data_IF_334128848097
#
_entry.id   IF_334128848097
#
_cell.length_a   1.000
_cell.length_b   1.000
_cell.length_c   1.000
_cell.angle_alpha   90.00
_cell.angle_beta   90.00
_cell.angle_gamma   90.00
#
_symmetry.space_group_name_H-M   'P 1'
#
loop_
_entity.id
_entity.type
_entity.pdbx_description
1 polymer ?
#
# COMPACT_ATOMS: atom_id res chain seq x y z
N UNK A 1 13.72 38.89 -47.31
CA UNK A 1 13.89 37.78 -47.45
C UNK A 1 12.24 37.28 -47.45
N UNK A 2 12.32 36.09 -48.27
CA UNK A 2 10.92 35.87 -48.29
C UNK A 2 9.96 35.20 -47.04
N UNK A 3 9.01 35.30 -46.73
CA UNK A 3 8.47 34.72 -45.53
C UNK A 3 8.41 33.06 -45.46
N UNK A 4 9.09 32.67 -43.69
CA UNK A 4 9.16 31.31 -44.51
C UNK A 4 7.70 30.60 -44.27
N UNK A 5 7.78 29.71 -44.89
CA UNK A 5 6.35 29.12 -45.19
C UNK A 5 5.71 28.64 -43.79
N UNK A 6 4.46 29.24 -43.01
CA UNK A 6 4.35 28.84 -41.86
C UNK A 6 3.51 27.62 -41.92
N UNK A 7 4.30 26.04 -41.36
CA UNK A 7 3.65 24.91 -41.50
C UNK A 7 2.04 25.10 -40.67
N UNK A 8 1.52 24.20 -42.14
CA UNK A 8 0.00 23.99 -41.41
C UNK A 8 0.00 22.77 -40.12
N UNK A 9 -0.84 23.51 -38.99
CA UNK A 9 -1.48 22.37 -37.52
C UNK A 9 -2.43 21.98 -37.65
N UNK A 10 -2.98 21.19 -38.61
CA UNK A 10 -3.52 20.08 -38.81
C UNK A 10 -3.82 18.69 -38.17
N UNK A 11 -3.17 18.69 -37.07
CA UNK A 11 -2.79 17.68 -36.06
C UNK A 11 -3.32 18.39 -34.47
N UNK A 12 -3.55 17.30 -34.09
CA UNK A 12 -3.92 17.92 -32.23
C UNK A 12 -3.32 16.69 -31.42
N UNK A 13 -2.41 17.20 -30.52
CA UNK A 13 -2.35 16.80 -29.37
C UNK A 13 -3.24 16.57 -28.23
N UNK A 14 -3.48 15.18 -27.67
CA UNK A 14 -4.79 14.95 -26.59
C UNK A 14 -4.11 14.21 -25.14
N UNK A 15 -3.92 15.14 -24.02
CA UNK A 15 -3.07 14.38 -22.99
C UNK A 15 -4.21 13.65 -21.88
N UNK A 16 -3.88 12.44 -22.02
CA UNK A 16 -5.08 12.10 -20.84
C UNK A 16 -5.14 12.13 -19.36
N UNK A 17 -4.39 13.06 -18.82
CA UNK A 17 -3.84 13.55 -18.01
C UNK A 17 -3.61 15.05 -18.05
N UNK A 18 -3.80 16.00 -17.15
CA UNK A 18 -3.23 17.58 -17.25
C UNK A 18 -2.73 17.77 -15.92
N UNK A 19 -2.72 16.74 -15.18
CA UNK A 19 -1.76 16.92 -14.11
C UNK A 19 -1.01 15.62 -13.37
N UNK A 20 0.06 15.33 -13.53
CA UNK A 20 0.73 14.25 -12.68
C UNK A 20 1.07 14.94 -11.41
N UNK A 21 0.63 14.06 -10.01
CA UNK A 21 1.18 13.68 -8.83
C UNK A 21 2.48 12.78 -8.98
N UNK A 22 3.28 13.37 -8.28
CA UNK A 22 4.20 12.51 -7.80
C UNK A 22 4.83 12.14 -6.13
N UNK A 23 5.42 10.87 -5.96
CA UNK A 23 5.82 10.81 -4.63
C UNK A 23 6.98 12.18 -4.15
N UNK A 24 6.93 12.21 -2.90
CA UNK A 24 8.54 13.34 -2.50
C UNK A 24 9.69 12.16 -2.50
N UNK A 25 10.00 11.21 -3.08
CA UNK A 25 11.09 10.34 -3.26
C UNK A 25 11.44 10.24 -4.62
N UNK A 26 10.69 10.78 -5.20
CA UNK A 26 10.61 11.31 -6.97
C UNK A 26 9.83 9.38 -7.50
N UNK A 27 10.42 9.64 -9.10
CA UNK A 27 10.26 8.33 -9.70
C UNK A 27 10.69 8.54 -11.05
N UNK A 28 11.23 7.33 -11.05
CA UNK A 28 11.66 6.56 -12.24
C UNK A 28 10.64 6.55 -13.05
N UNK A 29 10.70 6.54 -15.11
CA UNK A 29 9.85 5.90 -15.87
C UNK A 29 7.91 5.77 -15.10
N UNK A 30 7.77 7.26 -14.80
CA UNK A 30 6.77 8.30 -15.23
C UNK A 30 6.06 8.04 -16.35
N UNK A 31 4.17 7.71 -16.52
CA UNK A 31 4.35 7.39 -17.99
C UNK A 31 3.02 8.57 -17.79
N UNK A 32 3.30 8.95 -19.21
CA UNK A 32 1.84 9.79 -19.60
C UNK A 32 1.57 9.46 -20.91
N UNK A 33 0.29 9.07 -20.73
CA UNK A 33 -0.42 8.19 -22.62
C UNK A 33 -0.85 9.57 -22.67
N UNK A 34 -0.81 9.47 -24.35
CA UNK A 34 -1.68 10.61 -25.09
C UNK A 34 -1.74 9.93 -26.83
N UNK A 35 -2.89 10.62 -27.35
CA UNK A 35 -2.72 10.48 -28.52
C UNK A 35 -3.04 11.85 -29.59
N UNK A 36 -2.11 11.39 -30.69
CA UNK A 36 -1.99 12.39 -31.52
C UNK A 36 -3.08 12.13 -32.94
N UNK A 37 -4.03 13.59 -32.85
CA UNK A 37 -5.39 13.01 -33.87
C UNK A 37 -4.19 13.75 -35.16
N UNK A 38 -4.46 13.21 -36.86
CA UNK A 38 -3.95 13.58 -37.89
C UNK A 38 -2.44 13.09 -37.49
N UNK A 39 -2.06 12.11 -37.22
CA UNK A 39 -0.39 11.89 -37.49
C UNK A 39 0.19 12.03 -38.76
N UNK A 40 1.33 12.63 -38.21
CA UNK A 40 2.32 12.86 -39.62
C UNK A 40 3.10 11.58 -39.57
N UNK A 41 3.62 11.18 -40.56
CA UNK A 41 4.24 9.67 -40.69
C UNK A 41 6.16 10.40 -40.86
N UNK A 42 6.62 9.45 -39.61
CA UNK A 42 7.68 9.77 -39.34
C UNK A 42 8.69 11.10 -38.21
N UNK A 43 7.24 11.83 -38.01
CA UNK A 43 7.40 13.23 -36.89
C UNK A 43 6.66 12.46 -35.47
N UNK A 44 7.47 13.07 -34.59
CA UNK A 44 7.14 12.73 -33.23
C UNK A 44 7.19 13.78 -32.02
N UNK A 45 6.66 13.51 -31.08
CA UNK A 45 6.25 14.23 -30.53
C UNK A 45 7.77 14.66 -29.46
N UNK A 46 8.23 16.15 -28.92
CA UNK A 46 8.97 16.03 -27.98
C UNK A 46 8.24 16.80 -26.68
N UNK A 47 8.92 16.91 -25.48
CA UNK A 47 8.80 17.19 -24.51
C UNK A 47 9.52 18.28 -23.83
N UNK A 48 9.53 19.35 -22.81
CA UNK A 48 10.45 20.58 -22.42
C UNK A 48 9.73 20.47 -21.36
N UNK A 49 10.68 20.35 -19.72
CA UNK A 49 10.11 20.75 -18.71
C UNK A 49 10.61 22.45 -17.82
N UNK A 50 9.51 23.36 -17.36
CA UNK A 50 9.94 24.24 -16.71
C UNK A 50 11.03 24.30 -16.08
N UNK A 51 11.21 23.21 -15.18
CA UNK A 51 12.32 23.25 -14.08
C UNK A 51 12.87 21.90 -14.43
N UNK A 52 14.24 21.75 -14.33
CA UNK A 52 15.48 20.73 -14.27
C UNK A 52 14.85 19.07 -13.32
N UNK A 53 14.30 19.74 -12.21
CA UNK A 53 14.27 18.09 -11.24
C UNK A 53 12.79 17.71 -12.30
N UNK A 54 12.15 17.69 -13.53
CA UNK A 54 11.69 16.69 -14.47
C UNK A 54 12.43 16.70 -15.55
N UNK A 55 12.51 15.29 -15.50
CA UNK A 55 13.67 15.24 -16.63
C UNK A 55 13.54 13.88 -17.48
N UNK A 56 14.92 13.01 -18.10
CA UNK A 56 15.05 11.72 -18.58
C UNK A 56 13.72 11.61 -19.56
N UNK A 57 13.28 12.54 -20.71
CA UNK A 57 12.27 12.34 -21.16
C UNK A 57 12.82 11.30 -22.27
N UNK A 58 12.07 9.80 -22.88
CA UNK A 58 11.97 9.13 -23.50
C UNK A 58 10.66 8.90 -24.25
N UNK A 59 10.64 8.66 -25.64
CA UNK A 59 9.10 8.22 -26.48
C UNK A 59 9.87 7.19 -27.35
N UNK A 60 9.84 6.00 -26.05
CA UNK A 60 10.12 4.62 -26.65
C UNK A 60 9.24 3.77 -26.89
N UNK A 61 8.20 4.36 -26.17
CA UNK A 61 6.95 3.38 -25.67
C UNK A 61 5.37 4.62 -26.80
N UNK A 62 4.76 3.80 -28.03
CA UNK A 62 3.87 3.78 -28.68
C UNK A 62 2.68 4.85 -27.88
N UNK A 63 2.85 6.31 -28.11
CA UNK A 63 1.63 7.14 -27.32
C UNK A 63 1.78 7.05 -26.12
N UNK A 64 3.13 7.09 -25.70
CA UNK A 64 3.75 7.01 -24.55
C UNK A 64 4.45 8.08 -24.12
N UNK A 65 4.47 9.44 -23.35
CA UNK A 65 5.66 9.78 -22.43
C UNK A 65 6.20 9.48 -21.66
N UNK A 66 7.61 9.29 -21.59
CA UNK A 66 7.81 8.14 -20.39
C UNK A 66 9.15 9.90 -19.80
N UNK A 67 9.10 10.15 -18.64
CA UNK A 67 9.99 10.70 -18.08
C UNK A 67 10.34 10.49 -16.40
N UNK A 68 11.32 11.23 -15.94
CA UNK A 68 11.71 10.93 -14.49
C UNK A 68 11.34 12.03 -13.64
N UNK A 69 11.17 11.75 -12.23
CA UNK A 69 10.62 13.30 -11.45
C UNK A 69 12.28 13.35 -10.40
N UNK A 70 12.60 13.96 -9.93
CA UNK A 70 13.82 13.99 -8.73
C UNK A 70 13.07 13.76 -7.92
N UNK A 71 13.47 13.35 -6.71
CA UNK A 71 13.19 13.60 -5.00
C UNK A 71 13.02 14.97 -4.65
N UNK A 72 11.78 15.49 -3.53
CA UNK A 72 11.54 16.72 -3.65
C UNK A 72 12.06 16.74 -1.65
N UNK A 73 13.96 17.15 -1.84
CA UNK A 73 13.96 17.76 -0.60
C UNK A 73 13.87 18.47 0.17
N UNK A 74 12.67 19.32 -0.01
CA UNK A 74 12.45 20.82 0.45
C UNK A 74 10.79 20.31 1.34
N UNK A 75 10.69 21.27 2.40
CA UNK A 75 9.60 21.21 3.22
C UNK A 75 8.20 21.69 2.22
N UNK A 76 8.66 22.76 0.81
CA UNK A 76 7.78 23.26 -0.15
C UNK A 76 6.80 22.49 -1.09
N UNK A 77 5.79 22.23 -1.62
CA UNK A 77 5.36 21.83 -2.27
C UNK A 77 6.18 22.29 -3.59
N UNK A 78 6.24 21.77 -5.02
CA UNK A 78 6.63 22.54 -5.94
C UNK A 78 5.52 22.03 -7.13
N UNK A 79 6.20 22.13 -8.30
CA UNK A 79 5.16 21.95 -9.15
C UNK A 79 6.27 22.78 -10.90
N UNK A 80 5.58 21.64 -11.90
CA UNK A 80 6.63 22.06 -12.90
C UNK A 80 5.27 21.46 -14.31
N UNK A 81 5.75 23.01 -15.08
CA UNK A 81 5.31 22.58 -16.33
C UNK A 81 5.76 21.96 -17.19
N UNK A 82 5.36 21.35 -17.84
CA UNK A 82 5.75 20.45 -19.29
C UNK A 82 4.64 20.66 -20.15
N UNK A 83 5.81 21.24 -21.07
CA UNK A 83 5.08 21.62 -22.78
C UNK A 83 5.99 20.48 -23.41
N UNK A 84 4.82 19.47 -24.02
CA UNK A 84 4.76 19.07 -25.33
C UNK A 84 4.37 19.69 -26.62
N UNK A 85 5.34 19.60 -27.26
CA UNK A 85 5.25 19.92 -28.63
C UNK A 85 5.19 18.61 -29.98
N UNK A 86 4.63 18.92 -31.02
CA UNK A 86 4.82 18.60 -32.54
C UNK A 86 4.35 19.32 -33.69
N UNK A 87 5.21 18.73 -34.18
CA UNK A 87 5.59 19.73 -35.52
C UNK A 87 4.21 20.58 -36.27
N UNK A 88 3.31 19.25 -36.52
CA UNK A 88 1.72 19.90 -36.74
C UNK A 88 0.77 20.19 -36.35
N UNK A 89 0.71 20.39 -34.71
CA UNK A 89 0.03 20.32 -33.78
C UNK A 89 0.26 21.54 -32.93
N UNK A 90 -0.51 22.63 -32.47
CA UNK A 90 -0.38 23.66 -31.27
C UNK A 90 0.52 22.54 -29.76
N UNK A 91 1.17 23.51 -29.31
CA UNK A 91 1.64 22.85 -28.22
C UNK A 91 0.73 22.31 -27.06
N UNK A 92 0.96 21.53 -26.34
CA UNK A 92 0.51 20.90 -24.78
C UNK A 92 0.70 21.00 -23.69
N UNK A 93 0.23 21.10 -22.34
CA UNK A 93 0.97 21.22 -21.48
C UNK A 93 0.28 20.25 -20.38
N UNK A 94 0.97 20.17 -19.52
CA UNK A 94 0.63 18.91 -18.06
C UNK A 94 1.41 19.98 -16.88
N UNK A 95 0.94 20.11 -15.91
CA UNK A 95 1.52 19.62 -15.32
C UNK A 95 1.85 18.47 -14.09
N UNK A 96 3.16 18.66 -13.55
CA UNK A 96 3.69 17.88 -12.52
C UNK A 96 3.84 18.51 -11.35
N UNK A 97 3.12 17.84 -10.37
CA UNK A 97 3.38 18.63 -8.77
C UNK A 97 3.68 17.57 -7.75
N UNK A 98 4.54 17.75 -7.22
CA UNK A 98 5.13 17.42 -6.06
C UNK A 98 4.59 17.89 -4.63
N UNK A 99 3.89 17.10 -3.64
CA UNK A 99 3.56 17.88 -2.09
C UNK A 99 4.99 18.25 -1.51
N UNK A 100 4.68 18.83 -0.58
CA UNK A 100 5.57 19.53 0.34
C UNK A 100 6.02 18.16 1.35
N UNK A 101 6.83 17.73 1.99
CA UNK A 101 6.91 16.92 2.99
C UNK A 101 6.60 17.41 4.24
N UNK A 102 5.54 16.58 4.84
CA UNK A 102 5.11 16.68 6.07
C UNK A 102 6.19 16.68 7.31
N UNK A 103 6.70 17.48 7.79
CA UNK A 103 7.20 17.47 9.21
C UNK A 103 6.63 16.94 10.46
N UNK A 104 5.43 16.85 10.52
CA UNK A 104 4.40 16.95 11.49
C UNK A 104 4.63 15.28 11.59
N UNK A 105 4.37 14.81 12.93
CA UNK A 105 4.18 13.18 13.50
C UNK A 105 3.02 13.27 13.78
N UNK A 106 2.75 11.92 14.32
CA UNK A 106 1.52 11.66 14.91
C UNK A 106 2.05 10.70 16.71
N UNK A 107 1.14 11.09 17.39
CA UNK A 107 0.84 10.78 18.57
C UNK A 107 -0.30 9.57 18.73
N UNK A 108 0.12 8.48 19.97
CA UNK A 108 -0.89 7.45 20.09
C UNK A 108 -1.03 7.37 21.41
N UNK A 109 -2.24 7.48 21.63
CA UNK A 109 -2.74 7.66 22.82
C UNK A 109 -4.07 6.55 23.28
N UNK A 110 -4.08 6.21 24.70
CA UNK A 110 -5.12 4.92 25.07
C UNK A 110 -4.86 4.11 24.67
N UNK A 111 -4.24 3.26 24.03
CA UNK A 111 -3.44 1.97 23.76
C UNK A 111 -4.15 0.97 24.70
N UNK A 112 -5.37 0.31 24.05
CA UNK A 112 -5.96 -1.12 24.77
C UNK A 112 -5.94 -2.20 24.42
N UNK A 113 -5.43 -3.25 24.87
CA UNK A 113 -5.13 -4.38 23.63
C UNK A 113 -5.90 -5.13 24.46
N UNK A 114 -6.46 -6.67 23.72
CA UNK A 114 -6.82 -7.62 24.27
C UNK A 114 -6.07 -9.05 23.81
N UNK A 115 -6.88 -10.04 23.36
CA UNK A 115 -6.27 -10.93 23.25
C UNK A 115 -5.45 -10.76 21.25
N UNK A 116 -6.90 -10.41 20.99
CA UNK A 116 -6.62 -10.53 19.01
C UNK A 116 -7.23 -9.23 18.76
N UNK A 117 -7.46 -7.82 19.25
CA UNK A 117 -7.90 -6.73 19.26
C UNK A 117 -6.74 -5.91 19.93
N UNK A 118 -7.06 -4.65 19.48
CA UNK A 118 -6.23 -3.79 20.24
C UNK A 118 -7.35 -2.28 19.53
N UNK A 119 -7.19 -1.36 20.05
CA UNK A 119 -7.55 0.16 19.47
C UNK A 119 -6.53 1.07 20.05
N UNK A 120 -6.79 2.27 19.49
CA UNK A 120 -5.49 3.36 19.55
C UNK A 120 -6.66 4.70 19.03
N UNK A 121 -5.94 5.52 20.02
CA UNK A 121 -5.90 6.97 19.69
C UNK A 121 -4.85 7.37 18.96
N UNK A 122 -5.79 7.97 17.71
CA UNK A 122 -4.28 8.44 17.11
C UNK A 122 -4.77 9.86 16.39
N UNK A 123 -3.45 10.56 17.26
CA UNK A 123 -3.80 12.40 17.23
C UNK A 123 -2.35 12.46 16.44
N UNK A 124 -2.49 13.39 14.67
CA UNK A 124 -1.93 13.48 13.64
C UNK A 124 -1.77 15.37 14.71
N UNK A 125 -0.47 15.50 14.41
CA UNK A 125 -0.36 17.17 14.42
C UNK A 125 -0.55 18.07 13.24
N UNK A 126 -0.76 17.47 12.18
CA UNK A 126 -1.46 17.93 10.98
C UNK A 126 -2.91 17.53 10.30
N UNK A 127 -3.76 18.12 11.65
CA UNK A 127 -5.51 17.65 11.67
C UNK A 127 -6.39 17.85 10.24
N UNK A 128 -5.26 18.15 9.55
CA UNK A 128 -6.06 18.80 7.96
C UNK A 128 -5.75 17.58 6.61
N UNK A 129 -4.51 17.18 6.72
CA UNK A 129 -4.15 16.49 5.53
C UNK A 129 -4.16 14.98 6.21
N UNK A 130 -4.51 13.96 4.87
CA UNK A 130 -5.43 12.69 4.86
C UNK A 130 -4.13 12.12 5.20
N UNK A 131 -4.43 10.84 5.85
CA UNK A 131 -3.62 10.24 6.40
C UNK A 131 -4.09 8.62 6.47
N UNK A 132 -3.25 7.71 6.56
CA UNK A 132 -3.39 6.37 6.26
C UNK A 132 -2.99 5.46 8.04
N UNK A 133 -3.49 4.75 8.51
CA UNK A 133 -2.98 3.88 9.95
C UNK A 133 -3.05 2.33 9.30
N UNK A 134 -1.70 1.69 8.98
CA UNK A 134 -1.71 0.31 8.87
C UNK A 134 -0.95 -0.49 10.50
N UNK A 135 -0.84 -1.53 10.26
CA UNK A 135 -0.59 -2.79 11.30
C UNK A 135 0.12 -3.76 10.59
N UNK A 136 1.27 -4.05 11.05
CA UNK A 136 2.00 -5.76 10.56
C UNK A 136 2.88 -6.03 11.17
N UNK A 137 2.37 -7.79 11.45
CA UNK A 137 2.61 -8.50 12.32
C UNK A 137 4.45 -8.54 12.05
N UNK A 138 5.10 -9.06 12.93
CA UNK A 138 6.50 -9.20 13.04
C UNK A 138 7.20 -10.07 11.66
N UNK A 139 6.58 -11.32 11.86
CA UNK A 139 6.60 -12.76 10.88
C UNK A 139 6.81 -11.99 9.58
N UNK A 140 5.98 -10.92 9.23
CA UNK A 140 5.81 -10.23 7.88
C UNK A 140 6.49 -9.37 7.75
N UNK A 141 7.47 -8.53 8.30
CA UNK A 141 8.04 -7.38 8.50
C UNK A 141 9.82 -8.14 8.41
N UNK A 142 9.61 -9.52 8.92
CA UNK A 142 11.03 -10.21 8.55
C UNK A 142 11.00 -11.03 7.25
N UNK A 143 10.25 -11.58 6.64
CA UNK A 143 9.59 -12.04 5.45
C UNK A 143 9.68 -11.14 4.21
N UNK A 144 9.60 -9.78 4.54
CA UNK A 144 9.34 -8.97 3.45
C UNK A 144 10.86 -8.40 3.41
N UNK A 145 11.74 -8.75 4.74
CA UNK A 145 12.93 -7.15 4.48
C UNK A 145 12.85 -5.78 4.36
N UNK A 146 12.22 -5.83 4.88
CA UNK A 146 11.62 -3.81 4.52
C UNK A 146 12.41 -3.40 5.52
N UNK A 147 13.26 -2.42 5.49
CA UNK A 147 14.50 -1.47 6.09
C UNK A 147 14.32 0.22 6.00
N UNK A 148 13.15 0.01 5.50
CA UNK A 148 12.37 1.60 5.80
C UNK A 148 11.36 2.04 5.73
N UNK A 149 10.72 3.24 5.83
CA UNK A 149 9.33 3.74 6.03
C UNK A 149 8.86 3.46 4.68
N UNK A 150 9.50 3.76 3.41
CA UNK A 150 9.19 3.60 2.32
C UNK A 150 8.92 2.19 1.35
N UNK A 151 9.35 1.48 2.31
CA UNK A 151 9.09 -0.20 1.82
C UNK A 151 7.53 -0.56 2.46
N UNK A 152 7.11 -0.23 3.58
CA UNK A 152 6.22 -0.07 4.35
C UNK A 152 4.89 0.43 3.65
N UNK A 153 5.24 1.61 2.91
CA UNK A 153 4.64 2.58 1.88
C UNK A 153 4.17 1.79 0.72
N UNK A 154 5.45 1.15 -0.11
CA UNK A 154 5.30 0.56 -1.22
C UNK A 154 4.41 -0.89 -0.91
N UNK A 155 4.63 -1.43 -0.20
CA UNK A 155 4.01 -2.77 0.40
C UNK A 155 2.37 -2.48 -0.09
N UNK A 156 2.07 -1.72 0.73
CA UNK A 156 0.77 -0.85 1.32
C UNK A 156 0.12 -0.29 -0.18
N UNK A 157 0.72 0.24 -1.41
CA UNK A 157 0.01 0.18 -1.97
C UNK A 157 -0.14 -0.50 -3.13
N UNK A 158 1.15 -2.15 -3.08
CA UNK A 158 1.06 -3.11 -3.41
C UNK A 158 -0.79 -3.57 -2.79
N UNK A 159 -0.91 -4.11 -1.43
CA UNK A 159 -2.03 -4.22 -1.30
C UNK A 159 -2.92 -3.93 -1.57
N UNK A 160 -2.98 -2.73 -1.55
CA UNK A 160 -4.01 -2.01 -1.50
C UNK A 160 -4.28 -1.96 -3.59
N UNK A 161 -3.59 -2.25 -4.28
CA UNK A 161 -4.11 -2.57 -5.50
C UNK A 161 -4.26 -4.11 -5.73
N UNK A 162 -3.80 -4.92 -4.66
CA UNK A 162 -4.45 -6.25 -4.96
C UNK A 162 -6.23 -6.01 -4.56
N UNK A 163 -6.39 -5.43 -3.11
CA UNK A 163 -7.59 -5.36 -2.90
C UNK A 163 -8.62 -5.12 -3.90
N UNK A 164 -8.10 -3.75 -4.19
CA UNK A 164 -8.78 -3.38 -5.65
C UNK A 164 -9.47 -4.07 -6.72
N UNK A 165 -8.68 -5.39 -6.44
CA UNK A 165 -8.92 -5.98 -7.74
C UNK A 165 -10.19 -6.52 -7.76
N UNK A 166 -10.73 -6.87 -6.25
CA UNK A 166 -11.67 -7.43 -5.88
C UNK A 166 -13.29 -6.60 -5.85
N UNK A 167 -12.73 -4.69 -5.77
CA UNK A 167 -14.11 -4.78 -5.80
C UNK A 167 -14.12 -3.08 -7.14
N UNK A 168 -13.30 -3.93 -8.42
CA UNK A 168 -13.09 -3.06 -9.31
C UNK A 168 -12.50 -1.34 -9.28
N UNK A 169 -11.37 -1.22 -8.14
CA UNK A 169 -11.06 -0.24 -7.68
C UNK A 169 -9.83 -0.12 -8.54
N UNK A 170 -9.03 1.25 -8.24
CA UNK A 170 -7.60 1.56 -8.10
C UNK A 170 -6.64 1.72 -6.71
N UNK A 171 -5.72 1.29 -6.47
CA UNK A 171 -4.84 1.30 -5.44
C UNK A 171 -5.23 2.57 -4.20
N UNK A 172 -5.17 4.00 -5.27
CA UNK A 172 -5.37 5.56 -5.13
C UNK A 172 -6.98 5.28 -4.40
N UNK A 173 -7.91 5.07 -5.12
CA UNK A 173 -9.39 4.55 -4.69
C UNK A 173 -9.55 3.60 -3.34
N UNK A 174 -8.63 2.58 -3.23
CA UNK A 174 -9.16 2.03 -1.67
C UNK A 174 -8.05 2.42 -0.68
N UNK A 175 -7.07 3.65 -0.97
CA UNK A 175 -6.34 4.39 -0.17
C UNK A 175 -7.09 5.28 0.21
N UNK A 176 -7.83 6.38 -0.70
CA UNK A 176 -9.16 7.34 -0.09
C UNK A 176 -10.31 6.61 0.77
N UNK A 177 -11.02 5.57 0.16
CA UNK A 177 -11.52 4.99 1.38
C UNK A 177 -11.12 4.92 2.64
N UNK A 178 -10.01 4.42 2.73
CA UNK A 178 -9.43 3.97 4.37
C UNK A 178 -8.87 5.25 4.87
N UNK A 179 -8.56 6.10 4.00
CA UNK A 179 -7.63 7.71 5.00
C UNK A 179 -8.23 7.96 6.11
N UNK A 180 -7.88 9.00 6.53
CA UNK A 180 -8.66 9.17 7.99
C UNK A 180 -7.91 10.80 8.14
N UNK A 181 -8.60 11.96 8.61
CA UNK A 181 -8.36 12.99 8.46
C UNK A 181 -8.90 13.38 10.55
N UNK A 182 -7.88 14.35 10.79
CA UNK A 182 -8.30 14.58 12.27
C UNK A 182 -7.50 13.94 13.19
N UNK A 183 -8.25 14.27 14.53
CA UNK A 183 -8.28 12.62 15.44
C UNK A 183 -9.23 11.38 15.30
N UNK A 184 -8.21 10.25 15.63
CA UNK A 184 -9.21 9.00 15.16
C UNK A 184 -8.90 8.90 16.44
N UNK A 185 -10.19 8.40 17.39
CA UNK A 185 -10.80 7.65 18.62
C UNK A 185 -11.27 5.90 18.38
N UNK A 186 -10.15 5.10 19.35
CA UNK A 186 -10.69 3.70 19.45
C UNK A 186 -10.40 2.79 18.21
N UNK A 187 -9.65 3.26 17.14
CA UNK A 187 -9.93 2.54 15.83
C UNK A 187 -8.83 1.24 16.36
N UNK A 188 -9.78 0.51 15.64
CA UNK A 188 -9.06 -0.84 15.13
C UNK A 188 -7.56 -1.12 14.11
N UNK A 189 -6.79 -0.56 13.62
CA UNK A 189 -6.03 -0.91 12.90
C UNK A 189 -5.85 -2.61 11.97
N UNK A 190 -6.10 -3.28 12.76
CA UNK A 190 -6.07 -4.42 12.46
C UNK A 190 -6.54 -5.35 13.50
N UNK A 191 -6.60 -6.80 12.99
CA UNK A 191 -6.56 -8.21 13.54
C UNK A 191 -5.66 -8.19 14.34
N UNK A 192 -4.98 -8.82 15.53
CA UNK A 192 -4.18 -9.59 15.83
C UNK A 192 -3.65 -10.89 16.50
N UNK A 193 -2.91 -11.49 16.20
CA UNK A 193 -2.66 -12.82 17.48
C UNK A 193 -2.07 -12.31 18.71
N UNK A 194 -2.84 -13.60 19.47
CA UNK A 194 -2.51 -13.62 21.00
C UNK A 194 -1.01 -13.64 21.36
N UNK A 195 -0.38 -12.54 22.08
CA UNK A 195 1.11 -12.58 22.93
C UNK A 195 2.08 -12.18 21.82
N UNK A 196 1.59 -11.33 20.76
CA UNK A 196 2.55 -11.06 19.92
C UNK A 196 2.10 -9.39 19.71
N UNK A 197 4.12 -8.57 19.31
CA UNK A 197 3.95 -7.78 19.31
C UNK A 197 3.74 -7.40 17.95
N UNK A 198 3.06 -6.09 17.67
CA UNK A 198 2.31 -5.65 16.59
C UNK A 198 3.10 -4.01 15.84
N UNK A 199 3.77 -4.00 15.14
CA UNK A 199 4.08 -3.28 14.80
C UNK A 199 2.88 -2.00 13.57
N UNK A 200 2.52 -0.54 14.55
CA UNK A 200 1.48 0.33 13.88
C UNK A 200 2.37 1.36 12.98
N UNK A 201 1.81 1.99 12.17
CA UNK A 201 2.52 2.59 11.41
C UNK A 201 1.52 3.76 10.77
N UNK A 202 1.89 4.65 10.56
CA UNK A 202 0.95 6.21 10.09
C UNK A 202 1.85 6.62 9.23
N UNK A 203 1.34 7.38 8.11
CA UNK A 203 1.62 8.34 7.14
C UNK A 203 0.51 9.18 6.28
N UNK A 204 1.30 10.19 6.14
CA UNK A 204 0.44 11.08 5.68
C UNK A 204 0.09 10.88 4.20
N UNK A 205 -0.45 11.41 3.10
CA UNK A 205 -0.74 10.85 1.85
C UNK A 205 -1.51 11.98 1.38
N UNK A 206 -0.92 12.42 -0.30
CA UNK A 206 -1.74 12.81 -1.09
C UNK A 206 -2.80 12.43 -1.31
N UNK A 207 -4.03 12.84 -1.04
CA UNK A 207 -5.61 12.48 -1.28
C UNK A 207 -5.91 11.78 -2.43
N UNK A 208 -5.21 12.49 -3.72
CA UNK A 208 -5.78 12.42 -5.14
C UNK A 208 -4.67 11.41 -5.62
N UNK A 209 -4.05 11.69 -5.62
CA UNK A 209 -2.50 10.46 -5.95
C UNK A 209 -2.47 9.82 -4.99
N UNK A 210 -2.35 9.75 -4.00
CA UNK A 210 -2.06 8.50 -3.25
C UNK A 210 -0.24 8.64 -2.26
N UNK A 211 0.09 9.53 -3.08
CA UNK A 211 1.36 9.63 -2.55
C UNK A 211 1.89 10.68 -1.80
N UNK A 212 2.80 9.76 -0.76
CA UNK A 212 3.44 9.40 0.56
C UNK A 212 3.94 11.07 0.31
N UNK A 213 3.54 11.73 1.37
CA UNK A 213 4.08 13.16 2.23
C UNK A 213 5.09 12.90 3.34
N UNK A 214 4.51 11.78 4.02
CA UNK A 214 5.58 12.45 5.09
C UNK A 214 6.98 11.19 5.61
N UNK A 215 7.51 11.34 6.49
CA UNK A 215 8.19 9.80 6.86
C UNK A 215 7.13 9.20 7.71
N UNK A 216 7.10 7.92 7.68
CA UNK A 216 6.22 6.84 8.31
C UNK A 216 6.39 6.71 9.73
N UNK A 217 5.83 6.88 10.34
CA UNK A 217 5.70 6.95 11.83
C UNK A 217 5.68 5.80 12.59
N UNK A 218 6.40 5.16 13.50
CA UNK A 218 6.10 3.43 13.77
C UNK A 218 6.12 3.86 15.71
N UNK A 219 5.02 2.90 15.56
CA UNK A 219 4.69 2.40 17.04
C UNK A 219 4.79 1.17 17.62
N UNK A 220 4.80 0.49 18.74
CA UNK A 220 4.37 -1.11 19.21
C UNK A 220 3.47 -1.18 19.77
N UNK A 221 2.54 -1.95 19.58
CA UNK A 221 1.72 -2.44 20.80
C UNK A 221 1.72 -4.46 21.07
N UNK A 222 1.15 -5.00 22.17
CA UNK A 222 1.02 -6.06 22.46
C UNK A 222 -0.36 -6.40 22.94
N UNK A 223 -0.15 -7.44 21.83
CA UNK A 223 -1.96 -8.27 22.05
C UNK A 223 -1.59 -8.65 23.79
N UNK A 224 -2.90 -9.39 24.39
CA UNK A 224 -2.72 -9.55 25.78
C UNK A 224 -2.30 -11.19 25.56
N UNK A 225 -1.29 -12.30 26.09
CA UNK A 225 -1.00 -13.44 25.98
C UNK A 225 -2.00 -14.02 26.76
N UNK A 226 -2.90 -15.33 26.25
CA UNK A 226 -3.23 -15.91 26.83
C UNK A 226 -2.70 -17.10 28.03
N UNK A 227 -3.40 -17.22 29.58
CA UNK A 227 -2.81 -18.13 30.32
C UNK A 227 -3.30 -19.78 29.59
N UNK A 228 -2.22 -20.30 29.52
CA UNK A 228 -2.50 -21.48 29.30
C UNK A 228 -2.45 -21.99 30.24
N UNK A 229 -3.79 -22.93 29.64
CA UNK A 229 -4.66 -24.12 30.99
C UNK A 229 -4.42 -25.24 30.20
N UNK A 230 -3.86 -26.11 30.89
CA UNK A 230 -3.52 -27.47 31.05
C UNK A 230 -5.20 -28.35 30.31
N UNK A 231 -5.89 -28.21 29.51
CA UNK A 231 -7.42 -28.97 28.91
C UNK A 231 -6.52 -30.42 28.47
N UNK A 232 -7.47 -31.34 28.78
CA UNK A 232 -7.07 -32.95 27.99
C UNK A 232 -8.14 -32.97 27.18
N UNK A 233 -8.39 -33.80 26.21
CA UNK A 233 -9.38 -33.77 25.30
C UNK A 233 -9.61 -35.25 24.95
N UNK A 234 -10.57 -36.12 24.97
CA UNK A 234 -10.84 -37.18 24.56
C UNK A 234 -11.48 -36.68 23.05
N UNK A 235 -10.30 -37.46 21.47
CA UNK A 235 -10.68 -36.89 20.23
C UNK A 235 -10.98 -38.38 19.68
N UNK A 236 -12.00 -38.37 19.23
CA UNK A 236 -12.70 -40.23 18.80
C UNK A 236 -13.30 -39.64 16.92
N UNK A 237 -12.69 -40.48 16.03
CA UNK A 237 -13.14 -39.93 14.46
C UNK A 237 -13.50 -40.89 13.96
N UNK A 238 -14.54 -40.75 12.97
CA UNK A 238 -15.04 -42.02 11.59
C UNK A 238 -14.90 -41.72 10.96
N UNK A 239 -14.35 -42.57 9.78
CA UNK A 239 -13.94 -42.23 8.45
C UNK A 239 -14.83 -42.95 7.46
N UNK A 240 -15.61 -42.14 6.44
CA UNK A 240 -17.28 -43.14 5.48
C UNK A 240 -16.21 -42.11 4.43
N UNK A 241 -15.89 -42.70 3.01
CA UNK A 241 -15.46 -42.55 1.97
C UNK A 241 -15.02 -41.34 2.20
N UNK A 242 -15.21 -39.99 1.68
CA UNK A 242 -14.70 -38.55 2.01
C UNK A 242 -15.35 -37.61 3.55
N UNK A 243 -15.92 -38.58 4.14
CA UNK A 243 -16.51 -37.88 5.06
C UNK A 243 -15.97 -38.18 6.65
N UNK A 244 -15.20 -37.10 7.05
CA UNK A 244 -14.72 -37.78 8.81
C UNK A 244 -15.53 -37.45 9.83
N UNK A 245 -15.75 -37.59 10.46
CA UNK A 245 -16.99 -37.18 12.38
C UNK A 245 -15.84 -37.38 13.04
N UNK A 246 -16.03 -36.38 14.03
CA UNK A 246 -15.04 -36.29 14.87
C UNK A 246 -15.95 -35.90 15.91
N UNK A 247 -15.73 -36.33 17.22
CA UNK A 247 -16.20 -36.04 18.07
C UNK A 247 -15.19 -35.81 19.53
N UNK A 248 -15.14 -34.62 19.73
CA UNK A 248 -14.19 -33.87 20.56
C UNK A 248 -15.18 -33.78 22.04
N UNK A 249 -14.31 -34.44 23.54
CA UNK A 249 -15.00 -34.44 24.81
C UNK A 249 -14.42 -34.00 25.24
N UNK A 250 -13.90 -33.03 26.48
CA UNK A 250 -13.30 -32.17 27.17
C UNK A 250 -13.34 -32.94 28.32
N UNK A 251 -12.28 -33.37 28.87
CA UNK A 251 -11.92 -34.09 30.10
C UNK A 251 -11.83 -32.64 31.68
N UNK A 252 -12.62 -32.86 31.84
CA UNK A 252 -13.09 -31.55 32.97
C UNK A 252 -12.16 -30.63 32.69
N UNK A 253 -12.58 -29.90 31.80
CA UNK A 253 -12.61 -28.33 31.22
C UNK A 253 -13.58 -28.20 30.77
N UNK A 254 -13.97 -26.66 31.50
CA UNK A 254 -15.63 -25.86 31.03
C UNK A 254 -15.48 -24.83 30.43
N UNK A 255 -14.27 -24.52 29.98
CA UNK A 255 -14.10 -23.35 29.42
C UNK A 255 -14.72 -23.54 27.65
N UNK A 256 -14.59 -22.21 27.17
CA UNK A 256 -14.74 -22.49 25.41
C UNK A 256 -13.11 -22.94 25.00
N UNK A 257 -13.52 -23.76 23.49
CA UNK A 257 -12.04 -24.47 23.04
C UNK A 257 -12.79 -23.99 21.93
N UNK A 258 -11.72 -24.20 20.84
CA UNK A 258 -11.97 -24.08 19.44
C UNK A 258 -11.02 -25.68 18.71
N UNK A 259 -11.70 -26.16 17.53
CA UNK A 259 -11.58 -27.40 17.47
C UNK A 259 -11.19 -27.21 15.76
N UNK A 260 -10.43 -27.56 14.79
CA UNK A 260 -10.30 -27.44 13.84
C UNK A 260 -9.42 -28.94 12.98
N UNK A 261 -9.84 -28.91 11.75
CA UNK A 261 -8.60 -30.06 11.29
C UNK A 261 -7.96 -30.00 10.06
N UNK A 262 -6.61 -29.63 10.06
CA UNK A 262 -5.93 -29.20 9.15
C UNK A 262 -5.08 -30.27 7.85
N UNK A 263 -5.29 -29.66 6.87
CA UNK A 263 -4.53 -30.69 6.19
C UNK A 263 -3.18 -31.33 6.83
N UNK A 264 -2.75 -32.58 6.15
CA UNK A 264 -1.45 -32.40 6.43
C UNK A 264 -0.19 -32.29 5.56
N UNK A 265 -0.92 -32.11 4.39
CA UNK A 265 -0.15 -31.78 3.17
C UNK A 265 0.27 -30.18 3.69
N UNK A 266 -0.48 -29.18 4.10
CA UNK A 266 -0.26 -27.81 4.42
C UNK A 266 0.14 -27.70 5.59
N UNK A 267 0.05 -28.53 6.63
CA UNK A 267 0.79 -28.66 8.10
C UNK A 267 2.39 -28.64 7.30
N UNK A 268 2.86 -29.90 6.19
CA UNK A 268 4.19 -29.81 6.02
C UNK A 268 4.60 -28.63 5.09
N UNK A 269 3.76 -27.96 4.19
CA UNK A 269 4.30 -27.01 3.70
C UNK A 269 4.39 -25.50 3.93
N UNK A 270 3.40 -25.44 5.63
CA UNK A 270 3.95 -24.26 6.45
C UNK A 270 5.22 -24.82 7.38
N UNK A 271 5.45 -26.45 7.75
CA UNK A 271 7.04 -26.68 8.39
C UNK A 271 8.01 -26.08 7.20
N UNK A 272 7.45 -26.72 5.83
CA UNK A 272 8.86 -26.02 4.76
C UNK A 272 9.40 -24.91 4.66
N UNK A 273 8.10 -23.92 4.53
CA UNK A 273 7.88 -22.60 4.53
C UNK A 273 8.28 -21.61 5.43
N UNK A 274 8.04 -21.67 6.34
CA UNK A 274 8.62 -20.27 8.01
C UNK A 274 9.69 -21.54 9.04
N UNK A 275 10.69 -21.38 8.78
CA UNK A 275 11.83 -21.38 9.96
C UNK A 275 11.10 -21.25 11.15
N UNK A 276 10.40 -20.43 11.49
CA UNK A 276 10.11 -20.47 12.89
C UNK A 276 9.19 -21.66 13.25
N UNK A 277 8.22 -22.17 12.48
CA UNK A 277 7.54 -23.66 12.84
C UNK A 277 8.45 -24.68 12.78
N UNK A 278 8.64 -25.02 14.00
CA UNK A 278 9.32 -26.22 14.94
C UNK A 278 8.40 -27.32 14.68
N UNK A 279 7.12 -27.41 14.93
CA UNK A 279 5.99 -28.75 14.73
C UNK A 279 5.07 -28.39 14.72
N UNK A 280 3.84 -29.64 14.53
CA UNK A 280 2.61 -29.35 14.31
C UNK A 280 1.73 -28.41 15.13
N UNK A 281 2.24 -28.46 16.68
CA UNK A 281 2.02 -27.46 17.89
C UNK A 281 1.52 -25.95 17.10
N UNK A 282 3.40 -25.83 16.73
CA UNK A 282 3.59 -24.30 16.18
C UNK A 282 2.66 -24.06 14.79
N UNK A 283 2.66 -24.98 13.79
CA UNK A 283 1.35 -24.56 13.17
C UNK A 283 -0.10 -24.61 13.35
N UNK A 284 -0.65 -25.14 14.52
CA UNK A 284 -1.71 -25.08 14.57
C UNK A 284 -1.68 -23.52 15.18
N UNK A 285 -1.16 -23.42 15.99
CA UNK A 285 -0.96 -21.85 16.73
C UNK A 285 -0.91 -20.52 15.85
N UNK A 286 -0.35 -20.97 14.72
CA UNK A 286 -0.14 -20.22 13.57
C UNK A 286 -1.55 -19.76 13.16
N UNK A 287 -1.70 -21.17 12.52
CA UNK A 287 -2.75 -21.22 11.72
C UNK A 287 -4.03 -20.43 12.43
N UNK A 288 -4.52 -20.37 13.78
CA UNK A 288 -5.20 -19.90 14.76
C UNK A 288 -5.43 -18.78 14.86
N UNK A 289 -3.90 -17.85 14.58
CA UNK A 289 -3.87 -16.47 14.31
C UNK A 289 -4.15 -16.14 13.33
N UNK A 290 -4.93 -16.50 12.21
CA UNK A 290 -5.81 -16.07 10.94
C UNK A 290 -7.11 -16.82 11.07
N UNK A 291 -7.56 -17.63 11.86
CA UNK A 291 -8.93 -18.32 11.62
C UNK A 291 -9.90 -17.50 12.51
N UNK A 292 -9.21 -16.34 13.50
CA UNK A 292 -10.28 -15.93 14.22
C UNK A 292 -10.40 -14.12 14.24
#
# INVERSE_FOLDING_TARGET
EPPTPSIEKDSKIILKKSVVSVSLAGSTDVLLEYTIENPHEGEKISAEASEDWVNGFSYSITNVLKFDVDANPTDAPRECVVTVKYRYAEDVQFTVKQGAKISAGFELENITADYFTYTVDVIPEDKTTPYIVMSAAPEYILASEFETGEDYYNDDVAYFGWLGQFYGMSAVQVMQERAKVGNQYGITPGKGAAGIPYTFYCYYIDYESGALLSEVTFFEAYTKSPEKVAADFNVQYTVDGCVVSVDVTPNGFEGAYYFDMLNGLMVDDYLETFDFLKDEGDVAEFYWSFAV
#
